data_IF_055497576382
#
_entry.id   IF_055497576382
#
_cell.length_a   1.000
_cell.length_b   1.000
_cell.length_c   1.000
_cell.angle_alpha   90.00
_cell.angle_beta   90.00
_cell.angle_gamma   90.00
#
_symmetry.space_group_name_H-M   'P 1'
#
loop_
_entity.id
_entity.type
_entity.pdbx_description
1 polymer ?
#
# COMPACT_ATOMS: atom_id res chain seq x y z
N UNK A 1 -20.55 0.74 16.32
CA UNK A 1 -19.72 -0.11 15.30
C UNK A 1 -19.05 1.44 14.46
N UNK A 2 -17.48 1.27 14.03
CA UNK A 2 -17.22 2.18 12.99
C UNK A 2 -17.17 1.87 12.02
N UNK A 3 -17.61 2.46 10.98
CA UNK A 3 -16.98 1.97 9.60
C UNK A 3 -16.37 3.11 9.00
N UNK A 4 -15.22 2.58 7.96
CA UNK A 4 -14.53 3.31 6.83
C UNK A 4 -14.88 2.89 5.39
N UNK A 5 -15.72 4.13 4.76
CA UNK A 5 -15.67 4.18 3.30
C UNK A 5 -14.85 3.85 2.38
N UNK A 6 -13.86 2.95 1.88
CA UNK A 6 -12.94 3.67 0.54
C UNK A 6 -13.69 4.17 -0.44
N UNK A 7 -12.78 5.58 -0.74
CA UNK A 7 -12.41 5.72 -1.92
C UNK A 7 -12.77 4.95 -3.05
N UNK A 8 -12.64 5.61 -4.17
CA UNK A 8 -12.43 4.23 -5.93
C UNK A 8 -11.27 4.40 -5.81
N UNK A 9 -9.74 4.98 -5.35
CA UNK A 9 -8.46 4.85 -5.88
C UNK A 9 -7.91 3.87 -4.66
N UNK A 10 -8.46 4.09 -3.21
CA UNK A 10 -8.28 3.01 -2.61
C UNK A 10 -8.76 1.62 -2.61
N UNK A 11 -10.48 1.54 -3.30
CA UNK A 11 -10.75 0.51 -3.82
C UNK A 11 -9.81 -0.60 -4.77
N UNK A 12 -9.25 0.32 -5.68
CA UNK A 12 -8.39 0.18 -6.59
C UNK A 12 -7.12 -0.38 -6.15
N UNK A 13 -6.46 0.17 -5.05
CA UNK A 13 -5.19 0.46 -4.97
C UNK A 13 -5.42 -1.34 -3.73
N UNK A 14 -6.76 -1.37 -3.31
CA UNK A 14 -7.26 -2.32 -2.25
C UNK A 14 -6.62 -4.21 -2.76
N UNK A 15 -7.64 -3.84 -4.12
CA UNK A 15 -7.92 -5.11 -5.12
C UNK A 15 -6.28 -5.63 -5.84
N UNK A 16 -5.31 -4.40 -5.83
CA UNK A 16 -4.06 -4.99 -6.52
C UNK A 16 -3.28 -5.91 -5.32
N UNK A 17 -3.51 -5.07 -3.93
CA UNK A 17 -3.03 -5.43 -3.34
C UNK A 17 -3.28 -7.37 -2.63
N UNK A 18 -4.77 -7.44 -2.64
CA UNK A 18 -5.59 -8.67 -2.44
C UNK A 18 -5.78 -9.72 -3.53
N UNK A 19 -5.23 -9.35 -5.14
CA UNK A 19 -4.89 -10.20 -5.86
C UNK A 19 -3.23 -10.43 -6.18
N UNK A 20 -2.03 -9.51 -5.57
CA UNK A 20 -0.83 -9.55 -5.57
C UNK A 20 0.10 -9.08 -6.75
N UNK A 21 -1.03 -7.91 -7.25
CA UNK A 21 -0.60 -6.66 -8.45
C UNK A 21 0.21 -6.28 -8.15
N UNK A 22 0.66 -6.01 -6.77
CA UNK A 22 1.61 -5.01 -6.61
C UNK A 22 2.67 -5.79 -5.37
N UNK A 23 2.91 -7.16 -5.77
CA UNK A 23 4.32 -8.25 -5.36
C UNK A 23 5.67 -7.00 -5.42
N UNK A 24 5.99 -7.11 -4.42
CA UNK A 24 5.97 -7.79 -3.15
C UNK A 24 5.19 -7.19 -1.94
N UNK A 25 4.40 -5.96 -2.32
CA UNK A 25 3.82 -5.48 -1.02
C UNK A 25 2.76 -6.40 -0.49
N UNK A 26 1.99 -6.53 0.10
CA UNK A 26 0.84 -7.35 0.74
C UNK A 26 -0.14 -6.41 1.86
N UNK A 27 0.49 -5.15 1.82
CA UNK A 27 -0.57 -4.26 2.99
C UNK A 27 0.10 -2.97 2.14
N UNK A 28 -0.84 -1.84 2.41
CA UNK A 28 -0.51 -0.43 2.38
C UNK A 28 0.81 -0.64 3.00
N UNK A 29 1.75 0.53 2.62
CA UNK A 29 3.18 1.35 2.75
C UNK A 29 2.75 1.96 4.66
N UNK A 30 3.49 1.21 5.28
CA UNK A 30 3.26 1.94 6.73
C UNK A 30 4.61 3.37 6.34
N UNK A 31 4.52 3.85 8.12
CA UNK A 31 5.42 5.00 7.92
C UNK A 31 7.19 4.56 7.29
N UNK A 32 7.71 3.80 8.06
CA UNK A 32 9.27 3.36 7.23
C UNK A 32 8.92 2.94 5.87
N UNK A 33 8.34 2.32 5.13
CA UNK A 33 8.21 2.83 3.46
C UNK A 33 8.30 3.19 3.22
N UNK A 34 7.15 4.33 3.33
CA UNK A 34 6.62 5.23 2.56
C UNK A 34 7.76 6.47 2.65
N UNK A 35 8.35 6.32 3.15
CA UNK A 35 9.64 7.48 3.47
C UNK A 35 10.48 7.17 2.92
N UNK A 36 10.56 5.68 3.20
CA UNK A 36 11.92 4.77 2.01
C UNK A 36 11.76 4.82 0.65
N UNK A 37 10.46 5.04 -0.21
CA UNK A 37 9.68 5.04 -1.46
C UNK A 37 10.01 6.52 -1.95
N UNK A 38 9.62 7.71 -0.73
CA UNK A 38 9.66 8.99 -1.46
C UNK A 38 11.02 9.38 -1.56
N UNK A 39 11.90 8.62 -1.12
CA UNK A 39 13.23 9.38 -0.86
C UNK A 39 14.37 8.69 -1.96
N UNK A 40 14.15 7.26 -2.00
CA UNK A 40 14.80 6.18 -2.19
C UNK A 40 14.20 5.51 -3.45
N UNK A 41 13.09 5.27 -4.05
CA UNK A 41 12.11 4.58 -4.84
C UNK A 41 12.79 2.86 -4.34
N UNK A 42 12.59 2.60 -2.83
CA UNK A 42 12.76 1.34 -2.59
C UNK A 42 11.75 1.13 -1.27
N UNK A 43 11.08 -0.02 -1.09
CA UNK A 43 11.10 -0.43 0.72
C UNK A 43 12.15 -0.53 1.11
N UNK A 44 11.64 -0.47 2.60
CA UNK A 44 12.82 -0.40 3.77
C UNK A 44 13.13 -1.30 4.02
N UNK A 45 13.00 -2.57 3.82
CA UNK A 45 13.76 -3.96 3.43
C UNK A 45 14.53 -3.95 2.18
N UNK A 46 14.31 -3.27 1.14
CA UNK A 46 14.59 -3.75 -0.28
C UNK A 46 14.71 -2.63 -1.21
#
# INVERSE_FOLDING_TARGET
MMVLTLNERQRCDLELLLTGGFAPLSQYLGAADYETVLTRMRLADG
#
